data_IF_006965447460
#
_entry.id   IF_006965447460
#
_cell.length_a   1.000
_cell.length_b   1.000
_cell.length_c   1.000
_cell.angle_alpha   90.00
_cell.angle_beta   90.00
_cell.angle_gamma   90.00
#
_symmetry.space_group_name_H-M   'P 1'
#
loop_
_entity.id
_entity.type
_entity.pdbx_description
1 polymer ?
#
# COMPACT_ATOMS: atom_id res chain seq x y z
N UNK A 1 -11.85 22.94 13.02
CA UNK A 1 -12.25 23.78 14.28
C UNK A 1 -13.91 24.18 14.54
N UNK A 2 -14.74 23.78 13.05
CA UNK A 2 -15.98 24.50 13.37
C UNK A 2 -16.68 22.95 14.11
N UNK A 3 -16.64 22.21 13.61
CA UNK A 3 -17.07 20.62 14.57
C UNK A 3 -16.60 20.55 15.93
N UNK A 4 -15.76 20.66 16.38
CA UNK A 4 -15.54 20.95 17.91
C UNK A 4 -16.22 21.60 18.27
N UNK A 5 -16.68 23.15 18.16
CA UNK A 5 -17.02 24.13 18.52
C UNK A 5 -19.06 23.76 18.93
N UNK A 6 -19.64 23.13 17.46
CA UNK A 6 -20.43 22.52 17.26
C UNK A 6 -20.55 21.13 18.66
N UNK A 7 -19.82 20.51 18.68
CA UNK A 7 -20.19 19.13 19.67
C UNK A 7 -19.73 19.71 21.31
N UNK A 8 -19.35 20.74 21.30
CA UNK A 8 -19.17 21.13 22.35
C UNK A 8 -20.83 22.19 22.61
N UNK A 9 -20.84 22.64 22.06
CA UNK A 9 -22.67 23.57 21.76
C UNK A 9 -23.63 22.60 22.17
N UNK A 10 -23.70 21.52 21.48
CA UNK A 10 -24.51 20.23 21.62
C UNK A 10 -24.84 19.92 22.77
N UNK A 11 -23.06 19.42 23.44
CA UNK A 11 -22.82 19.30 24.81
C UNK A 11 -23.55 20.30 26.07
N UNK A 12 -23.58 21.14 26.00
CA UNK A 12 -24.31 22.19 26.78
C UNK A 12 -25.54 22.26 26.68
N UNK A 13 -26.27 22.19 25.58
CA UNK A 13 -27.80 22.06 25.19
C UNK A 13 -28.30 20.79 26.10
N UNK A 14 -27.37 19.36 25.59
CA UNK A 14 -27.95 18.05 26.55
C UNK A 14 -27.56 18.59 27.51
N UNK A 15 -27.07 18.68 28.26
CA UNK A 15 -26.78 19.02 29.93
C UNK A 15 -28.16 20.15 30.63
N UNK A 16 -28.58 21.00 29.85
CA UNK A 16 -29.62 21.91 30.01
C UNK A 16 -30.69 20.98 30.33
N UNK A 17 -31.50 19.92 28.57
CA UNK A 17 -32.16 19.34 28.30
C UNK A 17 -31.76 18.41 28.51
N UNK A 18 -32.26 16.98 29.33
CA UNK A 18 -32.62 15.87 29.47
C UNK A 18 -33.26 15.31 27.99
N UNK A 19 -32.17 16.05 26.66
CA UNK A 19 -33.02 15.26 25.40
C UNK A 19 -32.14 14.22 24.87
N UNK A 20 -32.56 12.84 24.71
CA UNK A 20 -32.29 12.08 23.91
C UNK A 20 -31.63 12.16 22.49
N UNK A 21 -32.29 13.02 21.60
CA UNK A 21 -32.01 13.42 20.38
C UNK A 21 -30.42 14.25 20.40
N UNK A 22 -30.65 15.33 21.40
CA UNK A 22 -28.96 15.73 21.71
C UNK A 22 -28.21 15.04 22.08
N UNK A 23 -28.15 14.02 22.24
CA UNK A 23 -27.11 12.99 22.81
C UNK A 23 -26.97 11.94 21.50
N UNK A 24 -27.49 11.39 20.76
CA UNK A 24 -27.53 11.05 19.21
C UNK A 24 -27.10 11.78 18.78
N UNK A 25 -27.54 13.32 18.47
CA UNK A 25 -26.56 14.25 17.22
C UNK A 25 -25.00 14.47 17.80
N UNK A 26 -25.12 14.40 19.43
CA UNK A 26 -23.57 14.72 19.97
C UNK A 26 -22.76 13.39 19.39
N UNK A 27 -22.96 11.67 19.71
CA UNK A 27 -22.30 10.52 19.16
C UNK A 27 -22.06 10.79 17.84
N UNK A 28 -23.38 11.35 16.98
CA UNK A 28 -22.78 11.08 15.38
C UNK A 28 -21.71 12.25 15.26
N UNK A 29 -21.77 13.55 16.00
CA UNK A 29 -20.67 14.39 15.40
C UNK A 29 -19.77 13.78 15.57
N UNK A 30 -19.72 13.11 17.07
CA UNK A 30 -18.62 12.46 17.74
C UNK A 30 -17.69 11.11 16.56
N UNK A 31 -18.04 10.86 15.77
CA UNK A 31 -18.30 9.43 15.18
C UNK A 31 -17.61 10.41 13.64
N UNK A 32 -18.23 11.57 13.07
CA UNK A 32 -17.67 11.98 11.92
C UNK A 32 -16.43 12.85 12.34
N UNK A 33 -16.26 13.32 13.38
CA UNK A 33 -15.04 13.82 14.21
C UNK A 33 -13.67 12.88 14.03
N UNK A 34 -13.76 11.60 14.18
CA UNK A 34 -13.26 10.57 14.65
C UNK A 34 -12.81 10.08 13.15
N UNK A 35 -13.90 10.01 12.19
CA UNK A 35 -13.58 9.42 10.55
C UNK A 35 -12.52 10.44 10.35
N UNK A 36 -12.45 11.71 10.21
CA UNK A 36 -12.23 13.38 9.78
C UNK A 36 -10.95 13.00 10.13
N UNK A 37 -10.46 12.55 11.20
CA UNK A 37 -9.00 12.87 11.89
C UNK A 37 -8.49 11.07 11.32
N UNK A 38 -8.85 10.55 11.00
CA UNK A 38 -8.54 9.41 10.78
C UNK A 38 -7.82 9.66 8.86
N UNK A 39 -9.00 9.88 8.21
CA UNK A 39 -8.53 10.27 6.60
C UNK A 39 -7.43 11.98 6.82
N UNK A 40 -7.32 12.70 7.88
CA UNK A 40 -6.56 13.57 8.00
C UNK A 40 -5.13 13.42 8.25
N UNK A 41 -5.18 12.23 9.30
CA UNK A 41 -3.96 11.55 9.65
C UNK A 41 -2.90 10.50 8.41
N UNK A 42 -4.08 9.70 7.62
CA UNK A 42 -3.74 9.37 6.25
C UNK A 42 -3.52 9.72 5.31
N UNK A 43 -3.86 11.62 5.00
CA UNK A 43 -3.53 12.24 3.88
C UNK A 43 -2.16 13.12 4.58
N UNK A 44 -1.60 13.26 5.52
CA UNK A 44 -0.45 13.57 6.15
C UNK A 44 0.79 12.46 6.22
N UNK A 45 -0.05 11.20 5.96
CA UNK A 45 1.38 9.99 6.13
C UNK A 45 1.40 10.09 4.28
N UNK A 46 0.52 10.09 3.51
CA UNK A 46 0.78 10.30 2.20
C UNK A 46 1.55 11.29 1.75
N UNK A 47 1.39 12.38 1.82
CA UNK A 47 2.09 13.90 1.73
C UNK A 47 3.83 13.47 2.17
N UNK A 48 3.76 13.06 3.49
CA UNK A 48 5.22 12.65 4.28
C UNK A 48 5.77 11.62 2.93
N UNK A 49 5.28 10.39 2.52
CA UNK A 49 6.04 9.91 1.58
C UNK A 49 6.73 10.27 0.71
N UNK A 50 5.78 11.34 0.05
CA UNK A 50 6.30 12.16 -0.87
C UNK A 50 6.71 13.47 -1.14
N UNK A 51 7.73 14.20 0.79
CA UNK A 51 8.31 14.92 1.12
C UNK A 51 9.00 15.25 0.16
N UNK A 52 9.97 14.10 -0.51
CA UNK A 52 10.90 14.19 -1.50
C UNK A 52 11.01 15.30 -2.76
N UNK A 53 9.52 14.86 -2.98
CA UNK A 53 9.09 15.87 -4.49
C UNK A 53 9.12 16.92 -4.00
N UNK A 54 8.72 17.75 -3.08
CA UNK A 54 8.55 19.22 -2.84
C UNK A 54 9.30 20.25 -3.87
N UNK A 55 11.08 19.73 -4.00
CA UNK A 55 11.91 20.48 -4.34
C UNK A 55 11.99 19.87 -5.91
N UNK A 56 10.98 19.09 -6.60
CA UNK A 56 11.51 18.62 -8.15
C UNK A 56 10.67 18.96 -8.89
N UNK A 57 11.08 20.14 -9.32
CA UNK A 57 10.06 21.15 -10.30
C UNK A 57 10.52 21.15 -11.49
N UNK A 58 11.45 20.05 -12.16
CA UNK A 58 12.35 20.02 -13.31
C UNK A 58 12.43 18.10 -13.66
N UNK A 59 12.36 17.69 -14.96
CA UNK A 59 12.55 16.31 -15.00
C UNK A 59 13.78 16.13 -14.97
N UNK A 60 14.86 17.14 -15.10
CA UNK A 60 16.02 16.76 -14.58
C UNK A 60 16.78 16.44 -13.06
N UNK A 61 15.48 17.41 -12.31
CA UNK A 61 16.04 17.11 -10.67
C UNK A 61 14.91 15.29 -10.32
N UNK A 62 14.08 15.55 -11.17
CA UNK A 62 13.38 14.29 -10.92
C UNK A 62 14.78 12.92 -11.18
N UNK A 63 15.09 13.22 -12.39
CA UNK A 63 16.22 11.84 -13.12
C UNK A 63 17.19 12.01 -11.88
N UNK A 64 18.38 13.15 -11.18
CA UNK A 64 18.70 12.82 -10.24
C UNK A 64 18.54 12.13 -9.20
N UNK A 65 17.44 12.36 -8.92
CA UNK A 65 16.41 11.50 -7.59
C UNK A 65 16.51 9.48 -7.42
N UNK A 66 16.04 10.06 -8.97
CA UNK A 66 15.67 8.15 -9.20
C UNK A 66 17.06 7.46 -9.56
N UNK A 67 18.23 8.48 -9.80
CA UNK A 67 19.39 7.99 -9.79
C UNK A 67 20.18 7.65 -8.83
N UNK A 68 19.56 8.59 -8.03
CA UNK A 68 20.20 8.81 -6.29
C UNK A 68 20.80 7.21 -5.26
N UNK A 69 19.61 6.27 -5.88
CA UNK A 69 19.48 5.05 -5.11
C UNK A 69 18.54 5.40 -3.65
N UNK A 70 18.96 6.55 -3.75
CA UNK A 70 18.15 6.96 -2.01
C UNK A 70 16.63 6.45 -1.96
N UNK A 71 16.09 6.56 -2.58
CA UNK A 71 14.69 6.09 -2.66
C UNK A 71 14.24 4.94 -3.34
N UNK A 72 15.07 4.02 -3.82
CA UNK A 72 15.40 2.64 -4.49
C UNK A 72 14.30 1.37 -3.47
N UNK A 73 14.36 2.12 -2.13
CA UNK A 73 13.88 0.83 -1.10
C UNK A 73 11.92 1.29 -0.96
N UNK A 74 11.80 2.05 -1.69
CA UNK A 74 10.21 2.86 -1.60
C UNK A 74 9.65 1.60 -2.28
N UNK A 75 8.05 1.24 -1.81
CA UNK A 75 7.41 0.30 -2.56
C UNK A 75 6.57 1.37 -3.56
N UNK A 76 6.59 2.76 -3.36
CA UNK A 76 6.13 3.32 -4.43
C UNK A 76 6.62 3.45 -6.32
N UNK A 77 7.95 3.36 -5.91
CA UNK A 77 8.38 3.14 -7.24
C UNK A 77 8.23 1.76 -7.88
N UNK A 78 8.24 1.12 -7.01
CA UNK A 78 7.68 -0.40 -7.67
C UNK A 78 5.96 -0.30 -7.80
N UNK A 79 5.60 0.15 -7.20
CA UNK A 79 3.91 0.57 -7.48
C UNK A 79 3.47 1.29 -8.82
N UNK A 80 4.60 2.12 -9.17
CA UNK A 80 4.34 3.60 -10.17
C UNK A 80 4.54 2.91 -11.13
N UNK A 81 5.98 1.47 -11.39
CA UNK A 81 6.35 0.59 -12.84
C UNK A 81 5.02 -0.03 -12.48
N UNK A 82 4.73 -0.80 -11.66
CA UNK A 82 3.23 -1.70 -11.74
C UNK A 82 2.01 -1.26 -12.55
N UNK A 83 1.75 0.10 -11.99
CA UNK A 83 0.84 0.74 -13.10
C UNK A 83 0.85 0.87 -13.97
N UNK A 84 2.39 1.97 -14.94
CA UNK A 84 2.42 2.53 -15.77
C UNK A 84 2.83 1.11 -16.81
N UNK A 85 2.89 -0.10 -16.90
CA UNK A 85 3.46 -1.29 -17.57
C UNK A 85 2.32 -2.26 -17.20
N UNK A 86 1.15 -2.14 -16.64
CA UNK A 86 0.06 -3.26 -16.24
C UNK A 86 1.14 -4.53 -16.06
N UNK A 87 2.25 -4.57 -15.33
CA UNK A 87 2.69 -6.03 -14.45
C UNK A 87 2.63 -5.66 -13.24
N UNK A 88 2.86 -7.03 -12.77
CA UNK A 88 3.11 -7.18 -10.94
C UNK A 88 4.63 -7.78 -10.97
N UNK A 89 5.28 -6.93 -9.59
CA UNK A 89 6.33 -7.21 -9.10
C UNK A 89 6.04 -8.42 -7.92
N UNK A 90 6.65 -9.64 -8.50
CA UNK A 90 6.92 -11.10 -7.30
C UNK A 90 8.22 -11.07 -6.64
N UNK A 91 8.62 -10.34 -5.61
CA UNK A 91 9.43 -9.96 -4.85
C UNK A 91 9.89 -10.91 -3.32
N UNK A 92 11.42 -11.37 -3.89
CA UNK A 92 12.21 -12.15 -2.74
C UNK A 92 13.23 -11.60 -1.93
N UNK A 93 12.57 -11.13 -0.91
CA UNK A 93 13.31 -10.93 0.37
C UNK A 93 15.03 -11.46 0.56
N UNK A 94 15.39 -11.33 -0.01
CA UNK A 94 16.90 -11.88 0.37
C UNK A 94 17.26 -11.39 2.15
N UNK A 95 17.15 -10.79 2.57
CA UNK A 95 17.41 -10.22 3.64
C UNK A 95 16.65 -11.09 4.89
N UNK A 96 15.46 -11.49 4.95
CA UNK A 96 14.19 -12.44 5.17
C UNK A 96 14.70 -13.63 5.28
N UNK A 97 15.07 -14.13 3.97
CA UNK A 97 15.76 -15.58 3.91
C UNK A 97 17.03 -15.68 4.99
N UNK A 98 17.93 -14.92 4.66
CA UNK A 98 19.40 -15.05 5.83
C UNK A 98 18.80 -15.05 7.17
N UNK A 99 17.87 -14.37 7.59
CA UNK A 99 17.83 -14.63 8.98
C UNK A 99 16.72 -15.87 8.96
N UNK A 100 16.26 -16.84 8.32
CA UNK A 100 15.32 -18.06 8.42
C UNK A 100 14.06 -17.47 8.90
N UNK A 101 13.21 -16.07 8.13
CA UNK A 101 12.16 -15.52 8.30
C UNK A 101 11.28 -16.16 6.97
N UNK A 102 11.17 -17.03 6.65
CA UNK A 102 10.74 -17.98 5.86
C UNK A 102 9.56 -17.57 5.63
N UNK A 103 8.56 -16.97 5.95
CA UNK A 103 7.26 -16.51 6.20
C UNK A 103 7.09 -15.00 5.28
N UNK A 104 8.01 -14.14 5.26
CA UNK A 104 8.28 -13.08 4.65
C UNK A 104 9.33 -12.87 3.56
N UNK A 105 9.86 -13.55 3.35
CA UNK A 105 10.79 -14.58 1.80
C UNK A 105 9.79 -13.60 0.97
N UNK A 106 8.75 -13.96 0.80
CA UNK A 106 8.12 -13.77 -0.37
C UNK A 106 7.06 -13.12 -0.49
N UNK A 107 7.26 -11.60 -1.27
CA UNK A 107 6.20 -10.31 -1.06
C UNK A 107 6.00 -9.91 -2.52
N UNK A 108 3.85 -9.87 -2.23
CA UNK A 108 4.34 -8.98 -3.36
C UNK A 108 3.61 -7.28 -3.24
N UNK A 109 4.29 -6.56 -4.05
CA UNK A 109 3.58 -4.91 -4.15
C UNK A 109 2.39 -4.95 -4.08
N UNK A 110 1.73 -4.27 -2.94
CA UNK A 110 0.01 -4.34 -2.75
C UNK A 110 0.16 -2.57 -2.94
N UNK A 111 -0.89 -2.40 -3.52
CA UNK A 111 -1.52 -1.18 -4.16
C UNK A 111 -2.95 -1.45 -3.35
N UNK A 112 -2.98 -0.39 -1.82
CA UNK A 112 -4.62 -0.84 -1.44
C UNK A 112 -5.54 -0.47 -2.02
N UNK A 113 -5.28 0.62 -3.39
CA UNK A 113 -6.48 1.37 -3.66
C UNK A 113 -6.65 0.51 -5.34
N UNK A 114 -6.18 -0.54 -5.39
CA UNK A 114 -6.37 -1.53 -6.54
C UNK A 114 -7.15 -2.47 -6.79
N UNK A 115 -8.55 -2.22 -6.51
CA UNK A 115 -9.59 -2.76 -6.16
C UNK A 115 -9.49 -4.17 -7.34
N UNK A 116 -9.15 -3.86 -8.39
CA UNK A 116 -9.20 -5.14 -10.10
C UNK A 116 -7.95 -4.66 -10.52
N UNK A 117 -6.62 -4.96 -9.96
CA UNK A 117 -5.12 -5.24 -10.63
C UNK A 117 -5.46 -6.80 -11.62
N UNK A 118 -5.60 -6.73 -12.48
CA UNK A 118 -5.18 -7.77 -13.41
C UNK A 118 -3.76 -7.53 -14.54
N UNK A 119 -2.72 -7.74 -13.87
CA UNK A 119 -1.55 -7.29 -14.26
C UNK A 119 -1.47 -8.55 -15.73
N UNK A 120 -1.06 -8.05 -17.03
CA UNK A 120 -0.53 -8.51 -18.12
C UNK A 120 0.34 -9.80 -18.11
N UNK A 121 1.83 -9.61 -17.01
CA UNK A 121 3.10 -9.75 -16.72
C UNK A 121 3.17 -9.91 -15.74
N UNK A 122 4.48 -10.77 -15.10
CA UNK A 122 4.98 -11.09 -14.10
C UNK A 122 6.33 -10.46 -13.80
N UNK A 123 6.90 -9.95 -13.33
CA UNK A 123 8.92 -10.21 -12.91
C UNK A 123 8.76 -10.73 -11.87
N UNK A 124 9.76 -11.86 -11.75
CA UNK A 124 10.43 -11.49 -10.20
C UNK A 124 11.76 -11.19 -10.02
N UNK A 125 11.55 -10.68 -8.87
CA UNK A 125 13.30 -9.78 -8.32
C UNK A 125 13.30 -10.51 -7.38
N UNK A 126 14.84 -10.22 -6.59
CA UNK A 126 15.36 -10.43 -5.51
C UNK A 126 15.82 -9.03 -4.72
N UNK A 127 14.72 -8.79 -3.25
CA UNK A 127 15.74 -7.52 -2.50
C UNK A 127 16.71 -8.37 -2.14
N UNK A 128 17.96 -7.51 -2.01
CA UNK A 128 18.63 -7.34 -0.71
C UNK A 128 19.37 -6.00 -0.51
N UNK A 129 18.95 -5.50 0.80
CA UNK A 129 19.00 -4.24 1.02
C UNK A 129 18.15 -3.19 0.56
N UNK A 130 19.62 -2.13 -0.08
CA UNK A 130 18.91 -1.61 -1.41
C UNK A 130 18.76 -1.58 -2.89
N UNK A 131 19.14 -3.04 -3.32
CA UNK A 131 19.40 -3.27 -4.62
C UNK A 131 18.46 -4.64 -4.87
N UNK A 132 17.92 -4.33 -5.77
CA UNK A 132 16.58 -4.96 -6.53
C UNK A 132 18.03 -5.71 -7.89
N UNK A 133 17.57 -7.33 -8.13
CA UNK A 133 18.37 -7.67 -8.89
C UNK A 133 16.86 -8.72 -9.62
N UNK A 134 16.95 -8.60 -11.14
CA UNK A 134 15.78 -9.82 -11.74
C UNK A 134 16.07 -11.07 -11.75
N UNK A 135 15.28 -11.44 -11.61
CA UNK A 135 14.97 -13.31 -11.54
C UNK A 135 15.17 -13.61 -12.67
N UNK A 136 15.57 -14.87 -13.16
CA UNK A 136 14.88 -15.23 -14.63
C UNK A 136 14.75 -16.96 -14.38
N UNK A 137 13.74 -17.30 -14.72
CA UNK A 137 13.06 -18.14 -14.86
C UNK A 137 12.66 -18.23 -16.34
N UNK A 138 13.91 -19.89 -16.71
CA UNK A 138 14.07 -20.80 -17.96
C UNK A 138 14.16 -19.14 -18.95
N UNK A 139 14.80 -18.69 -19.00
CA UNK A 139 15.67 -17.65 -19.31
C UNK A 139 14.99 -16.41 -19.81
N UNK A 140 13.95 -16.46 -18.92
CA UNK A 140 12.80 -15.30 -19.22
C UNK A 140 12.49 -14.43 -17.86
N UNK A 141 12.93 -13.20 -18.38
CA UNK A 141 12.78 -12.14 -17.65
C UNK A 141 11.41 -11.41 -16.85
N UNK A 142 10.34 -11.81 -18.10
CA UNK A 142 8.95 -11.03 -17.80
C UNK A 142 8.32 -12.41 -18.25
N UNK A 143 7.10 -12.84 -17.29
CA UNK A 143 6.26 -14.08 -17.65
C UNK A 143 4.58 -13.51 -17.42
N UNK A 144 4.33 -14.60 -18.23
CA UNK A 144 3.27 -14.32 -18.20
C UNK A 144 2.12 -15.41 -16.84
N UNK A 145 1.68 -15.50 -16.59
CA UNK A 145 0.59 -15.81 -15.20
C UNK A 145 0.96 -17.59 -15.72
N UNK A 146 0.91 -18.27 -16.27
CA UNK A 146 0.77 -19.70 -16.56
C UNK A 146 2.13 -19.88 -16.18
N UNK A 147 3.05 -19.32 -17.00
CA UNK A 147 4.55 -19.30 -17.02
C UNK A 147 5.20 -19.26 -15.48
N UNK A 148 4.46 -18.84 -14.54
CA UNK A 148 4.81 -18.48 -13.03
C UNK A 148 4.89 -20.13 -12.49
N UNK A 149 6.42 -19.98 -12.04
CA UNK A 149 6.54 -21.65 -11.05
C UNK A 149 5.19 -21.88 -10.44
N UNK A 150 5.10 -22.74 -10.28
CA UNK A 150 3.23 -23.80 -9.55
C UNK A 150 3.39 -23.09 -7.89
N UNK A 151 4.55 -23.51 -6.93
CA UNK A 151 5.29 -23.35 -5.84
C UNK A 151 4.72 -21.77 -5.54
N UNK A 152 5.19 -20.70 -6.31
CA UNK A 152 5.28 -19.74 -6.26
C UNK A 152 4.12 -19.06 -5.84
N UNK A 153 2.95 -19.61 -7.34
CA UNK A 153 1.52 -19.65 -7.39
C UNK A 153 0.81 -19.72 -6.00
N UNK A 154 1.25 -21.09 -5.28
CA UNK A 154 0.64 -21.93 -4.21
C UNK A 154 1.08 -20.58 -3.10
N UNK A 155 2.35 -20.39 -2.99
CA UNK A 155 2.82 -19.48 -1.68
C UNK A 155 2.34 -17.70 -1.67
N UNK A 156 1.51 -17.55 -2.83
CA UNK A 156 1.36 -16.64 -3.06
C UNK A 156 -0.02 -16.19 -2.74
N UNK A 157 -0.91 -17.62 -3.39
CA UNK A 157 -2.11 -17.68 -2.90
C UNK A 157 -2.93 -18.16 -1.41
N UNK A 158 -1.77 -18.32 -0.75
CA UNK A 158 -1.42 -19.33 0.91
C UNK A 158 -1.46 -17.60 1.27
N UNK A 159 -0.59 -16.59 1.44
CA UNK A 159 -0.50 -15.19 1.93
C UNK A 159 -1.50 -14.78 1.37
N UNK A 160 -2.70 -14.64 0.36
CA UNK A 160 -3.80 -14.28 -0.06
C UNK A 160 -4.48 -14.57 0.78
N UNK A 161 -4.97 -15.53 1.28
CA UNK A 161 -5.89 -16.26 2.33
C UNK A 161 -5.50 -15.77 3.39
N UNK A 162 -4.07 -15.82 4.30
CA UNK A 162 -4.17 -15.32 5.53
C UNK A 162 -3.92 -14.36 5.98
N UNK A 163 -4.29 -13.19 4.86
CA UNK A 163 -4.72 -11.54 5.18
C UNK A 163 -6.04 -11.68 5.29
N UNK A 164 -6.72 -12.52 4.88
CA UNK A 164 -8.63 -11.94 5.02
C UNK A 164 -8.53 -10.91 4.28
N UNK A 165 -8.64 -10.32 3.22
CA UNK A 165 -9.19 -9.94 2.74
C UNK A 165 -7.98 -7.98 2.64
N UNK A 166 -6.87 -8.45 2.73
CA UNK A 166 -6.07 -7.37 2.30
C UNK A 166 -6.08 -7.44 0.61
N UNK A 167 -5.41 -6.75 0.18
CA UNK A 167 -4.52 -6.06 -1.16
C UNK A 167 -4.41 -7.67 -1.73
N UNK A 168 -4.50 -8.84 -1.39
CA UNK A 168 -4.01 -10.16 -1.89
C UNK A 168 -5.38 -10.54 -2.82
N UNK A 169 -6.38 -10.19 -2.38
CA UNK A 169 -7.97 -10.80 -2.84
C UNK A 169 -8.26 -10.21 -4.48
N UNK A 170 -7.37 -9.16 -4.96
CA UNK A 170 -6.91 -8.60 -5.76
C UNK A 170 -6.24 -9.20 -7.18
N UNK A 171 -5.87 -9.95 -6.62
CA UNK A 171 -5.35 -11.09 -7.55
C UNK A 171 -5.97 -12.10 -7.76
N UNK A 172 -7.36 -12.20 -8.06
CA UNK A 172 -8.43 -13.11 -7.89
C UNK A 172 -7.73 -14.30 -9.17
N UNK A 173 -6.91 -14.25 -9.99
CA UNK A 173 -5.97 -15.53 -11.11
C UNK A 173 -5.09 -16.41 -10.12
N UNK A 174 -4.71 -15.88 -8.69
CA UNK A 174 -4.32 -16.67 -7.57
C UNK A 174 -4.86 -17.80 -6.94
N UNK A 175 -6.34 -17.06 -6.49
CA UNK A 175 -7.50 -18.07 -6.21
C UNK A 175 -8.30 -18.93 -6.97
#
# INVERSE_FOLDING_TARGET
MEIKKKIQLEKKKAMSESNISNILDIQSLSKELSSIKSDYKEMIEKCNKYKFMDNVNTFKAFKVIVQSNTYSNDNWVLEIFEKAFNIKFIVFDMTAFLHKDYANVLTCILNKDDVECSPSHYIMISKKDNYYQNIFYKNKPILKFQEIPYDIKYRIADKCLETLGGSFNVIQKFI
#
